data_IF_740115715676
#
_entry.id   IF_740115715676
#
_cell.length_a   1.000
_cell.length_b   1.000
_cell.length_c   1.000
_cell.angle_alpha   90.00
_cell.angle_beta   90.00
_cell.angle_gamma   90.00
#
_symmetry.space_group_name_H-M   'P 1'
#
loop_
_entity.id
_entity.type
_entity.pdbx_description
1 polymer ?
#
# COMPACT_ATOMS: atom_id res chain seq x y z
N UNK A 1 16.07 34.35 -27.17
CA UNK A 1 15.61 34.00 -26.17
C UNK A 1 15.21 32.51 -25.41
N UNK A 2 15.91 33.06 -24.35
CA UNK A 2 15.78 31.30 -23.46
C UNK A 2 14.32 30.84 -23.42
N UNK A 3 13.87 29.65 -23.75
CA UNK A 3 12.74 28.96 -23.20
C UNK A 3 13.04 28.62 -21.97
N UNK A 4 11.76 28.60 -21.25
CA UNK A 4 11.57 28.32 -19.68
C UNK A 4 11.85 27.02 -19.59
N UNK A 5 12.88 26.65 -18.50
CA UNK A 5 13.65 25.33 -17.94
C UNK A 5 12.22 25.20 -17.65
N UNK A 6 11.59 23.63 -18.30
CA UNK A 6 10.56 23.20 -17.64
C UNK A 6 11.04 22.36 -16.23
N UNK A 7 10.93 22.63 -14.98
CA UNK A 7 11.88 22.12 -13.80
C UNK A 7 11.20 20.50 -14.02
N UNK A 8 12.01 19.63 -13.90
CA UNK A 8 11.73 18.44 -14.23
C UNK A 8 10.57 18.01 -13.08
N UNK A 9 9.34 17.22 -12.97
CA UNK A 9 8.15 17.03 -12.45
C UNK A 9 8.79 16.31 -11.13
N UNK A 10 8.72 16.70 -10.17
CA UNK A 10 8.71 16.24 -8.50
C UNK A 10 8.17 14.89 -8.69
N UNK A 11 8.86 13.96 -8.65
CA UNK A 11 8.09 12.32 -8.25
C UNK A 11 7.36 12.63 -6.98
N UNK A 12 5.51 11.40 -6.97
CA UNK A 12 4.88 11.57 -5.89
C UNK A 12 4.74 10.38 -5.47
N UNK A 13 5.38 10.09 -4.05
CA UNK A 13 4.74 9.30 -3.55
C UNK A 13 3.66 8.86 -2.77
N UNK A 14 2.94 8.65 -2.90
CA UNK A 14 1.69 8.02 -1.69
C UNK A 14 1.95 6.81 -0.67
N UNK A 15 1.97 7.15 0.20
CA UNK A 15 2.18 6.02 1.12
C UNK A 15 1.03 5.72 2.07
N UNK A 16 0.43 4.55 1.96
CA UNK A 16 -0.80 4.29 2.50
C UNK A 16 -0.45 2.92 4.14
N UNK A 17 -1.02 3.38 4.71
CA UNK A 17 -0.76 2.65 5.80
C UNK A 17 -1.97 2.97 7.05
N UNK A 18 -2.31 2.51 7.97
CA UNK A 18 -2.56 2.28 9.11
C UNK A 18 -1.88 3.26 10.39
N UNK A 19 -2.14 4.28 11.09
CA UNK A 19 -0.72 5.03 11.80
C UNK A 19 -0.76 3.84 13.19
N UNK A 20 -1.94 3.47 13.71
CA UNK A 20 -1.52 2.93 14.75
C UNK A 20 -0.27 1.80 14.98
N UNK A 21 0.75 1.75 16.11
CA UNK A 21 1.61 0.84 16.13
C UNK A 21 2.61 0.66 15.43
N UNK A 22 2.45 1.26 14.47
CA UNK A 22 4.38 1.87 13.49
C UNK A 22 4.14 3.35 13.22
N UNK A 23 3.96 3.80 14.16
CA UNK A 23 3.53 5.41 13.97
C UNK A 23 5.56 6.14 13.96
N UNK A 24 6.42 5.31 14.27
CA UNK A 24 8.09 6.04 14.15
C UNK A 24 8.33 5.18 12.83
N UNK A 25 7.95 4.19 11.91
CA UNK A 25 8.06 3.48 10.94
C UNK A 25 7.44 4.76 9.77
N UNK A 26 6.23 5.06 9.98
CA UNK A 26 5.71 6.50 8.90
C UNK A 26 6.43 7.14 9.58
N UNK A 27 6.82 7.75 10.31
CA UNK A 27 7.93 8.76 10.38
C UNK A 27 8.85 9.29 9.56
N UNK A 28 9.54 7.79 10.20
CA UNK A 28 11.08 7.36 9.30
C UNK A 28 10.62 7.13 7.65
N UNK A 29 9.97 6.74 7.12
CA UNK A 29 9.07 6.81 5.46
C UNK A 29 9.50 8.31 5.05
N UNK A 30 8.32 8.90 5.78
CA UNK A 30 8.36 10.50 5.63
C UNK A 30 9.47 10.86 5.43
N UNK A 31 10.41 11.34 6.84
CA UNK A 31 11.31 11.70 6.53
C UNK A 31 12.46 11.41 5.42
N UNK A 32 12.55 10.30 5.48
CA UNK A 32 13.99 9.74 4.19
C UNK A 32 13.07 9.87 3.02
N UNK A 33 12.09 9.68 2.62
CA UNK A 33 11.54 9.95 1.06
C UNK A 33 11.55 11.64 1.16
N UNK A 34 11.19 12.63 1.70
CA UNK A 34 11.20 13.86 1.79
C UNK A 34 12.69 13.98 1.29
N UNK A 35 13.63 13.54 1.93
CA UNK A 35 15.01 13.96 2.29
C UNK A 35 15.89 13.70 0.63
N UNK A 36 15.30 12.60 0.06
CA UNK A 36 15.25 12.17 -1.02
C UNK A 36 15.00 12.30 -2.37
N UNK A 37 14.04 13.74 -2.06
CA UNK A 37 13.51 15.00 -2.97
C UNK A 37 11.94 14.31 -3.76
N UNK A 38 11.41 13.87 -2.99
CA UNK A 38 9.80 13.12 -3.30
C UNK A 38 9.03 14.14 -2.69
N UNK A 39 7.70 13.92 -3.02
CA UNK A 39 6.52 14.98 -2.82
C UNK A 39 5.62 13.77 -2.09
N UNK A 40 5.76 13.94 -0.89
CA UNK A 40 5.09 12.44 -0.28
C UNK A 40 3.81 12.87 0.38
N UNK A 41 2.93 12.04 -0.21
CA UNK A 41 1.29 11.79 0.30
C UNK A 41 1.13 11.12 1.12
N UNK A 42 0.99 11.24 2.49
CA UNK A 42 0.21 10.93 3.60
C UNK A 42 -0.68 11.48 4.28
N UNK A 43 -2.05 10.95 4.48
CA UNK A 43 -3.42 11.40 5.21
C UNK A 43 -3.14 11.89 6.31
N UNK A 44 -2.70 10.97 7.21
CA UNK A 44 -2.26 11.48 8.77
C UNK A 44 -1.35 12.90 8.74
N UNK A 45 -0.30 12.98 8.08
CA UNK A 45 0.18 14.06 8.25
C UNK A 45 0.06 15.50 7.59
N UNK A 46 -1.06 15.16 6.97
CA UNK A 46 -2.16 16.54 5.80
C UNK A 46 -1.61 16.70 4.65
N UNK A 47 -0.66 15.82 4.41
CA UNK A 47 0.49 16.32 2.96
C UNK A 47 -0.85 15.37 1.56
N UNK A 48 -2.03 14.51 1.58
CA UNK A 48 -2.15 14.24 1.21
C UNK A 48 -3.13 15.32 -0.09
N UNK A 49 -3.53 15.79 -0.97
CA UNK A 49 -4.25 16.63 -1.31
C UNK A 49 -5.98 16.28 -1.54
N UNK A 50 -6.49 16.99 -0.54
CA UNK A 50 -8.04 16.95 -0.40
C UNK A 50 -9.00 17.92 -1.23
N UNK A 51 -9.73 17.48 -1.64
CA UNK A 51 -10.85 18.20 -2.32
C UNK A 51 -12.32 17.94 -1.47
N UNK A 52 -12.92 19.26 -1.10
CA UNK A 52 -13.96 19.54 -0.06
C UNK A 52 -15.38 18.97 -0.81
N UNK A 53 -15.45 18.74 -1.90
CA UNK A 53 -16.88 18.23 -2.65
C UNK A 53 -16.30 16.71 -3.06
N UNK A 54 -15.53 15.90 -2.02
CA UNK A 54 -15.19 14.31 -2.10
C UNK A 54 -15.17 13.83 -0.63
N UNK A 55 -15.37 12.78 -0.42
CA UNK A 55 -16.03 11.77 0.26
C UNK A 55 -13.70 11.61 1.45
N UNK A 56 -13.71 11.49 2.46
CA UNK A 56 -12.56 11.08 2.65
C UNK A 56 -11.93 9.37 1.83
N UNK A 57 -12.29 8.61 1.86
CA UNK A 57 -12.31 7.25 0.78
C UNK A 57 -12.04 8.02 -0.36
N UNK A 58 -13.10 8.64 -1.31
CA UNK A 58 -12.45 9.55 -2.68
C UNK A 58 -11.75 10.16 -2.62
N UNK A 59 -10.72 11.33 -1.73
CA UNK A 59 -9.77 11.79 -1.74
C UNK A 59 -8.71 10.95 -1.35
N UNK A 60 -8.33 9.54 -0.88
CA UNK A 60 -7.65 8.54 -0.47
C UNK A 60 -7.34 7.96 -2.04
N UNK A 61 -8.51 7.22 -2.09
CA UNK A 61 -8.35 6.63 -3.78
C UNK A 61 -8.03 7.64 -4.77
N UNK A 62 -8.56 8.28 -4.61
CA UNK A 62 -7.84 9.31 -5.77
C UNK A 62 -6.37 10.40 -5.80
N UNK A 63 -5.91 9.98 -4.60
CA UNK A 63 -4.40 10.02 -4.30
C UNK A 63 -3.96 8.90 -4.51
N UNK A 64 -4.07 7.39 -4.89
CA UNK A 64 -3.78 6.42 -5.74
C UNK A 64 -3.74 6.60 -7.12
N UNK A 65 -4.51 7.06 -7.45
CA UNK A 65 -4.90 7.40 -8.78
C UNK A 65 -3.51 8.35 -9.62
N UNK A 66 -3.73 9.52 -8.77
CA UNK A 66 -3.07 10.31 -8.91
C UNK A 66 -1.27 10.64 -8.90
N UNK A 67 -0.74 9.40 -7.22
CA UNK A 67 0.46 9.46 -7.60
C UNK A 67 1.37 8.55 -8.74
N UNK A 68 2.44 9.26 -8.76
CA UNK A 68 3.53 7.95 -9.39
C UNK A 68 3.91 6.94 -9.01
N UNK A 69 3.61 7.00 -7.47
CA UNK A 69 4.50 5.74 -7.02
C UNK A 69 3.38 5.36 -5.85
N UNK A 70 3.40 4.22 -5.43
CA UNK A 70 2.58 3.73 -3.96
C UNK A 70 3.22 2.83 -3.39
N UNK A 71 3.19 3.66 -2.25
CA UNK A 71 4.26 2.43 -1.02
C UNK A 71 3.23 2.14 -0.18
N UNK A 72 2.70 0.98 0.11
CA UNK A 72 2.16 0.58 1.14
C UNK A 72 2.57 -0.28 1.97
N UNK A 73 2.23 0.08 3.36
CA UNK A 73 2.99 -0.94 4.62
C UNK A 73 1.44 -1.46 5.33
N UNK A 74 1.90 -2.68 5.54
CA UNK A 74 0.95 -3.27 6.44
C UNK A 74 1.36 -3.31 7.70
N UNK A 75 0.29 -3.06 8.81
CA UNK A 75 0.59 -2.78 10.16
C UNK A 75 -0.05 -4.00 10.78
N UNK A 76 -0.03 -3.96 11.89
CA UNK A 76 -0.61 -5.12 12.88
C UNK A 76 -2.26 -4.33 12.92
N UNK A 77 -3.15 -3.34 12.75
CA UNK A 77 -4.46 -2.64 12.81
C UNK A 77 -4.86 -2.57 11.44
N UNK A 78 -6.14 -3.04 11.38
CA UNK A 78 -6.73 -3.05 10.05
C UNK A 78 -7.35 -1.50 9.45
N UNK A 79 -7.47 -1.06 10.40
CA UNK A 79 -7.38 0.30 9.89
C UNK A 79 -9.33 1.00 10.34
N UNK A 80 -9.92 1.93 9.51
CA UNK A 80 -10.86 2.50 9.28
C UNK A 80 -12.11 2.25 8.28
N UNK A 81 -13.10 3.02 8.74
CA UNK A 81 -13.79 2.98 7.37
C UNK A 81 -14.97 1.60 6.79
N UNK A 82 -14.85 0.78 7.90
CA UNK A 82 -15.64 -0.16 7.98
C UNK A 82 -16.97 -0.03 7.85
N UNK A 83 -17.96 -0.54 7.26
CA UNK A 83 -19.41 -0.21 7.27
C UNK A 83 -19.90 -1.40 8.15
N UNK A 84 -19.92 -1.28 9.39
CA UNK A 84 -20.55 -2.58 10.46
C UNK A 84 -21.54 -3.07 10.15
N UNK A 85 -22.53 -2.47 9.14
CA UNK A 85 -23.62 -3.54 8.52
C UNK A 85 -23.19 -3.63 7.04
N UNK A 86 -22.50 -4.06 6.99
CA UNK A 86 -21.55 -4.49 5.64
C UNK A 86 -20.01 -5.32 6.21
N UNK A 87 -20.93 -6.73 6.35
CA UNK A 87 -19.37 -7.67 6.77
C UNK A 87 -18.61 -8.09 5.38
N UNK A 88 -18.96 -7.18 4.11
CA UNK A 88 -17.72 -7.50 3.13
C UNK A 88 -17.10 -5.96 2.98
N UNK A 89 -17.45 -4.87 4.03
CA UNK A 89 -16.90 -3.85 3.85
C UNK A 89 -15.25 -3.70 4.39
N UNK A 90 -14.70 -2.95 3.53
CA UNK A 90 -13.09 -2.87 3.96
C UNK A 90 -12.40 -1.44 4.25
N UNK A 91 -11.57 -1.86 5.32
CA UNK A 91 -11.17 -0.70 5.34
C UNK A 91 -9.87 0.03 4.28
N UNK A 92 -10.04 1.46 4.08
CA UNK A 92 -9.56 2.66 3.40
C UNK A 92 -8.45 1.91 3.17
N UNK A 93 -7.28 1.84 3.80
CA UNK A 93 -6.26 1.34 3.46
C UNK A 93 -6.23 -0.21 2.44
N UNK A 94 -7.08 -1.31 3.33
CA UNK A 94 -7.78 -2.41 1.81
C UNK A 94 -7.50 -1.52 0.54
N UNK A 95 -8.39 -1.27 0.74
CA UNK A 95 -9.16 -0.30 -0.77
C UNK A 95 -8.21 0.39 -1.60
N UNK A 96 -6.93 1.04 -1.01
CA UNK A 96 -6.33 2.36 -1.34
C UNK A 96 -5.03 0.84 -2.22
N UNK A 97 -4.70 -0.07 -2.13
CA UNK A 97 -4.13 -1.34 -1.76
C UNK A 97 -4.42 -2.03 -3.39
N UNK A 98 -6.08 -2.49 -3.12
CA UNK A 98 -6.59 -3.00 -4.61
C UNK A 98 -6.49 -2.05 -5.66
N UNK A 99 -6.90 -0.78 -5.60
CA UNK A 99 -7.15 0.39 -6.27
C UNK A 99 -5.39 0.45 -7.26
N UNK A 100 -4.06 0.41 -6.20
CA UNK A 100 -2.88 0.52 -6.20
C UNK A 100 -2.78 -1.06 -7.42
N UNK A 101 -2.93 -1.95 -7.00
CA UNK A 101 -2.85 -3.22 -7.83
C UNK A 101 -4.08 -3.45 -8.77
N UNK A 102 -5.11 -2.73 -9.11
CA UNK A 102 -6.08 -2.77 -10.43
C UNK A 102 -5.36 -1.71 -11.14
N UNK A 103 -4.83 -0.41 -10.79
CA UNK A 103 -4.34 0.31 -11.48
C UNK A 103 -2.81 -0.10 -12.19
N UNK A 104 -2.35 -1.06 -11.75
CA UNK A 104 -0.88 -1.56 -11.68
C UNK A 104 -0.23 -0.99 -11.50
N UNK A 105 -0.24 0.20 -10.22
CA UNK A 105 0.72 1.14 -10.02
C UNK A 105 2.03 1.19 -10.17
N UNK A 106 3.20 1.40 -10.15
CA UNK A 106 4.21 1.33 -9.48
C UNK A 106 4.70 1.25 -7.96
N UNK A 107 4.68 -0.08 -7.42
CA UNK A 107 4.39 0.25 -5.71
C UNK A 107 5.35 -1.01 -5.13
N UNK A 108 5.99 -0.52 -4.30
CA UNK A 108 6.43 -1.17 -3.07
C UNK A 108 5.68 -1.50 -1.85
N UNK A 109 6.02 -2.71 -1.13
CA UNK A 109 4.73 -2.91 -0.12
C UNK A 109 5.89 -3.66 1.08
N UNK A 110 5.73 -2.84 2.32
CA UNK A 110 5.93 -3.72 3.26
C UNK A 110 4.89 -4.40 4.47
N UNK A 111 5.16 -5.45 5.22
CA UNK A 111 4.50 -5.97 6.27
C UNK A 111 5.20 -6.39 7.83
N UNK A 112 4.21 -6.23 8.51
CA UNK A 112 4.57 -6.41 9.64
C UNK A 112 4.86 -7.78 9.97
N UNK A 113 5.68 -8.01 10.59
CA UNK A 113 6.04 -9.67 10.65
C UNK A 113 4.81 -10.80 11.44
N UNK A 114 3.76 -10.21 12.06
CA UNK A 114 3.20 -11.05 12.43
C UNK A 114 1.56 -11.24 11.90
N UNK A 115 1.86 -10.63 10.83
CA UNK A 115 0.50 -10.80 10.03
C UNK A 115 1.24 -12.07 9.04
N UNK A 116 2.31 -12.62 8.98
CA UNK A 116 3.19 -13.53 8.03
C UNK A 116 3.23 -14.71 9.24
N UNK A 117 3.13 -14.03 10.25
CA UNK A 117 3.61 -15.63 11.04
C UNK A 117 1.92 -15.93 11.61
N UNK A 118 1.04 -14.78 12.01
CA UNK A 118 -0.40 -15.05 12.21
C UNK A 118 -0.56 -16.07 10.46
N UNK A 119 -0.42 -15.46 9.60
CA UNK A 119 -0.83 -16.45 7.93
C UNK A 119 -0.41 -17.82 8.45
N UNK A 120 1.28 -18.10 8.64
CA UNK A 120 1.60 -19.04 8.56
C UNK A 120 0.74 -20.41 9.53
N UNK A 121 0.91 -19.62 10.91
CA UNK A 121 0.01 -20.26 12.13
C UNK A 121 -1.05 -20.79 11.47
N UNK A 122 -2.14 -19.99 11.31
CA UNK A 122 -3.43 -20.30 10.44
C UNK A 122 -3.40 -21.36 9.87
N UNK A 123 -2.60 -21.23 8.86
CA UNK A 123 -2.38 -22.21 7.56
C UNK A 123 -2.28 -23.68 8.29
N UNK A 124 -1.53 -23.78 8.94
CA UNK A 124 -1.20 -25.12 9.83
C UNK A 124 -2.06 -25.40 10.32
N UNK A 125 -3.12 -24.57 11.19
CA UNK A 125 -4.25 -25.38 11.80
C UNK A 125 -5.48 -25.47 10.85
N UNK A 126 -5.31 -25.61 9.50
CA UNK A 126 -6.27 -25.47 8.73
C UNK A 126 -7.08 -24.72 8.59
N UNK A 127 -6.79 -23.20 9.00
CA UNK A 127 -7.53 -21.65 8.28
C UNK A 127 -6.66 -21.04 7.06
N UNK A 128 -6.68 -21.98 5.86
CA UNK A 128 -6.07 -21.47 5.34
C UNK A 128 -7.11 -20.55 4.17
N UNK A 129 -6.74 -19.35 3.53
CA UNK A 129 -7.67 -18.67 2.68
C UNK A 129 -8.87 -17.44 3.41
N UNK A 130 -9.45 -16.65 3.12
CA UNK A 130 -10.48 -16.06 3.83
C UNK A 130 -11.61 -16.15 4.06
N UNK A 131 -12.08 -17.26 3.64
CA UNK A 131 -13.57 -17.92 3.81
C UNK A 131 -13.64 -19.20 5.00
N UNK A 132 -12.21 -19.40 5.30
CA UNK A 132 -11.86 -20.19 6.55
C UNK A 132 -11.87 -19.52 7.55
N UNK A 133 -10.95 -18.20 7.11
CA UNK A 133 -10.23 -17.02 8.68
C UNK A 133 -11.75 -16.39 8.87
N UNK A 134 -12.66 -16.56 7.61
CA UNK A 134 -14.09 -15.38 8.17
C UNK A 134 -14.69 -16.37 9.31
N UNK A 135 -14.40 -17.22 9.34
CA UNK A 135 -15.19 -18.14 10.30
C UNK A 135 -14.74 -18.25 12.11
N UNK A 136 -13.21 -17.53 12.16
CA UNK A 136 -12.55 -17.43 13.18
C UNK A 136 -13.80 -16.48 14.28
N UNK A 137 -13.66 -16.31 15.66
CA UNK A 137 -13.50 -15.31 15.63
C UNK A 137 -12.55 -14.70 16.75
N UNK A 138 -11.82 -13.86 16.70
CA UNK A 138 -10.64 -12.99 16.60
C UNK A 138 -11.09 -12.20 17.73
N UNK A 139 -10.44 -12.42 19.11
CA UNK A 139 -10.75 -11.37 19.86
C UNK A 139 -9.78 -10.02 19.94
N UNK A 140 -9.77 -9.17 20.60
CA UNK A 140 -9.06 -7.89 20.26
C UNK A 140 -7.21 -8.48 20.82
N UNK A 141 -6.76 -8.63 19.97
CA UNK A 141 -5.35 -9.02 20.05
C UNK A 141 -4.49 -7.51 19.58
N UNK A 142 -3.08 -7.23 20.78
CA UNK A 142 -2.01 -6.73 20.19
C UNK A 142 -1.20 -6.90 19.29
N UNK A 143 -1.05 -7.77 18.31
CA UNK A 143 -0.57 -8.95 17.48
C UNK A 143 -1.42 -8.42 16.54
N UNK A 144 -2.42 -8.98 16.22
CA UNK A 144 -3.05 -8.29 14.93
C UNK A 144 -4.50 -7.91 15.31
N UNK A 145 -5.20 -6.81 14.88
CA UNK A 145 -6.10 -6.57 15.48
C UNK A 145 -7.32 -7.44 14.54
N UNK A 146 -6.77 -7.71 12.77
CA UNK A 146 -8.16 -8.16 12.07
C UNK A 146 -7.76 -9.44 10.92
N UNK A 147 -8.11 -10.27 10.90
CA UNK A 147 -7.61 -11.25 10.15
C UNK A 147 -7.62 -10.72 8.54
N UNK A 148 -8.13 -10.01 8.03
CA UNK A 148 -8.20 -8.92 6.51
C UNK A 148 -6.74 -8.44 6.73
N UNK A 149 -6.18 -8.54 7.06
CA UNK A 149 -4.59 -8.09 7.33
C UNK A 149 -3.96 -9.48 6.41
N UNK A 150 -4.23 -10.55 6.86
CA UNK A 150 -3.88 -12.03 6.12
C UNK A 150 -4.05 -11.72 4.77
N UNK A 151 -5.37 -11.22 4.33
CA UNK A 151 -5.66 -10.82 3.34
C UNK A 151 -5.18 -10.29 2.44
N UNK A 152 -5.18 -9.11 2.87
CA UNK A 152 -4.17 -7.92 2.33
C UNK A 152 -2.83 -8.39 1.79
N UNK A 153 -2.10 -9.10 2.84
CA UNK A 153 -0.79 -9.70 2.16
C UNK A 153 -0.85 -10.68 1.66
N UNK A 154 -2.07 -11.31 1.09
CA UNK A 154 -2.11 -12.74 -0.08
C UNK A 154 -2.46 -11.99 -1.23
N UNK A 155 -3.17 -10.60 -1.20
CA UNK A 155 -3.72 -10.15 -2.22
C UNK A 155 -2.31 -9.70 -3.12
N UNK A 156 -1.46 -8.35 -1.80
CA UNK A 156 -0.23 -7.96 -2.27
C UNK A 156 1.02 -8.74 -2.68
N UNK A 157 1.28 -10.58 -2.16
CA UNK A 157 2.01 -10.96 -2.65
C UNK A 157 1.35 -11.72 -4.13
N UNK A 158 -0.17 -11.91 -4.50
CA UNK A 158 -0.68 -12.56 -5.31
C UNK A 158 -0.94 -13.86 -5.24
N UNK A 159 -1.11 -14.09 -3.79
CA UNK A 159 -0.86 -15.79 -3.61
C UNK A 159 -2.10 -16.75 -4.18
N UNK A 160 -3.14 -16.25 -4.95
CA UNK A 160 -3.79 -16.75 -5.83
C UNK A 160 -2.91 -17.05 -7.31
N UNK A 161 -2.43 -16.48 -7.42
CA UNK A 161 -1.68 -16.71 -8.56
C UNK A 161 -0.08 -17.45 -9.44
N UNK A 162 -0.28 -18.13 -9.91
CA UNK A 162 0.99 -19.33 -10.18
C UNK A 162 2.38 -18.04 -9.87
N UNK A 163 3.30 -18.93 -9.45
CA UNK A 163 4.17 -18.66 -8.82
C UNK A 163 5.16 -17.19 -10.26
N UNK A 164 5.08 -18.14 -11.34
CA UNK A 164 5.61 -17.63 -12.55
C UNK A 164 4.47 -16.35 -12.87
N UNK A 165 3.53 -16.13 -12.93
CA UNK A 165 2.59 -14.87 -13.27
C UNK A 165 2.77 -14.08 -12.26
N UNK A 166 3.52 -13.85 -10.72
CA UNK A 166 3.12 -13.25 -9.60
C UNK A 166 4.52 -11.85 -10.30
N UNK A 167 3.37 -10.93 -10.82
CA UNK A 167 4.72 -9.66 -11.37
C UNK A 167 4.08 -8.42 -10.52
N UNK A 168 5.05 -7.95 -9.84
CA UNK A 168 4.84 -7.17 -8.92
C UNK A 168 4.14 -7.32 -7.27
N UNK A 169 5.01 -8.42 -6.95
CA UNK A 169 4.29 -9.30 -5.76
C UNK A 169 5.37 -9.39 -4.40
N UNK A 170 6.61 -8.50 -4.83
CA UNK A 170 7.57 -8.39 -4.12
C UNK A 170 6.77 -7.86 -2.42
N UNK A 171 7.09 -8.50 -0.94
CA UNK A 171 6.38 -7.69 -0.12
C UNK A 171 8.07 -8.15 0.95
N UNK A 172 8.62 -7.09 1.63
CA UNK A 172 8.83 -6.56 2.42
C UNK A 172 8.42 -6.94 3.89
N UNK A 173 9.47 -7.94 4.59
CA UNK A 173 8.88 -8.25 5.86
C UNK A 173 10.19 -6.72 6.92
N UNK A 174 8.62 -6.66 7.82
CA UNK A 174 9.59 -5.55 8.95
C UNK A 174 9.07 -6.18 10.36
N UNK A 175 9.82 -5.72 11.57
CA UNK A 175 9.28 -5.90 12.61
C UNK A 175 8.61 -4.32 12.83
N UNK A 176 9.93 -3.49 13.16
CA UNK A 176 9.85 -2.36 13.50
C UNK A 176 10.81 -1.31 12.69
N UNK A 177 11.16 0.16 13.17
CA UNK A 177 11.79 0.75 12.43
C UNK A 177 12.85 0.65 12.17
N UNK A 178 13.84 -0.25 12.65
CA UNK A 178 15.22 -0.66 12.63
C UNK A 178 15.51 -1.87 10.76
N UNK A 179 14.23 -2.41 10.64
CA UNK A 179 14.11 -3.07 9.66
C UNK A 179 13.62 -2.33 8.76
N UNK A 180 12.27 -1.45 8.57
CA UNK A 180 11.57 -0.82 7.59
C UNK A 180 12.50 0.46 6.89
N UNK A 181 13.29 1.14 7.74
CA UNK A 181 14.38 2.46 7.18
C UNK A 181 15.10 1.98 6.40
N UNK A 182 15.86 0.95 6.24
CA UNK A 182 16.99 0.15 5.35
C UNK A 182 16.25 -0.03 3.82
N UNK A 183 15.48 -0.47 4.15
CA UNK A 183 14.72 -1.03 2.87
C UNK A 183 13.93 0.36 2.00
N UNK A 184 13.51 0.91 2.50
CA UNK A 184 13.12 2.38 2.07
C UNK A 184 14.04 2.91 1.77
N UNK A 185 15.06 3.23 2.17
CA UNK A 185 16.30 3.80 2.10
C UNK A 185 17.00 3.53 0.86
N UNK A 186 17.25 1.85 0.51
CA UNK A 186 17.62 1.37 -0.54
C UNK A 186 17.30 1.53 -1.52
N UNK A 187 15.72 1.11 -1.30
CA UNK A 187 14.64 1.46 -3.08
C UNK A 187 14.36 2.61 -3.53
N UNK A 188 14.44 3.68 -2.42
CA UNK A 188 14.11 5.17 -2.85
C UNK A 188 15.13 6.37 -3.09
N UNK A 189 16.39 6.06 -2.28
CA UNK A 189 17.48 6.70 -2.34
C UNK A 189 18.36 7.14 -3.78
N UNK A 190 17.73 6.22 -4.74
CA UNK A 190 18.12 6.13 -6.00
C UNK A 190 16.77 6.88 -7.28
N UNK A 191 16.60 8.07 -6.49
CA UNK A 191 15.66 8.94 -7.31
C UNK A 191 16.22 9.05 -9.21
N UNK A 192 16.87 9.63 -9.72
CA UNK A 192 17.07 9.44 -10.92
C UNK A 192 16.84 8.29 -11.74
N UNK A 193 17.33 6.46 -11.38
CA UNK A 193 16.81 5.44 -11.67
C UNK A 193 15.50 5.22 -11.55
N UNK A 194 14.91 5.53 -10.36
CA UNK A 194 13.37 5.17 -10.22
C UNK A 194 12.61 6.06 -11.17
N UNK A 195 13.00 7.23 -11.62
CA UNK A 195 12.39 7.81 -12.74
C UNK A 195 12.25 7.95 -14.20
N UNK A 196 13.45 7.36 -14.26
CA UNK A 196 14.29 6.78 -15.39
C UNK A 196 13.09 4.89 -16.15
N UNK A 197 13.23 4.60 -14.81
CA UNK A 197 12.35 3.26 -14.94
C UNK A 197 11.11 3.47 -15.15
N UNK A 198 9.97 4.40 -14.44
CA UNK A 198 9.03 4.64 -14.54
C UNK A 198 8.60 5.47 -15.57
N UNK A 199 9.55 6.39 -15.67
CA UNK A 199 9.30 6.48 -17.98
C UNK A 199 9.20 5.74 -18.09
N UNK A 200 10.01 4.69 -18.62
CA UNK A 200 10.43 3.54 -19.61
C UNK A 200 9.38 2.50 -19.69
N UNK A 201 9.02 2.40 -18.10
CA UNK A 201 7.55 1.01 -18.24
C UNK A 201 6.37 1.37 -17.87
N UNK A 202 6.05 2.57 -17.30
CA UNK A 202 4.24 3.23 -17.06
C UNK A 202 4.13 4.38 -17.26
N UNK A 203 4.90 5.29 -18.01
CA UNK A 203 4.66 6.86 -19.21
C UNK A 203 3.83 6.48 -20.36
N UNK A 204 3.28 5.00 -20.94
CA UNK A 204 3.62 4.94 -22.39
C UNK A 204 2.18 4.01 -22.51
N UNK A 205 1.22 4.54 -22.03
CA UNK A 205 -0.14 3.81 -22.30
C UNK A 205 -1.27 5.06 -21.69
N UNK A 206 -2.46 4.79 -22.48
CA UNK A 206 -3.42 5.71 -21.49
C UNK A 206 -3.94 4.51 -20.46
N UNK A 207 -4.94 5.20 -19.80
CA UNK A 207 -5.15 4.36 -18.57
C UNK A 207 -5.98 3.31 -19.17
N UNK A 208 -5.38 1.56 -19.05
CA UNK A 208 -6.56 0.53 -19.37
C UNK A 208 -7.95 1.21 -18.51
N UNK A 209 -8.94 1.10 -19.11
CA UNK A 209 -10.17 1.24 -18.75
C UNK A 209 -10.98 -0.50 -17.97
N UNK A 210 -11.17 0.32 -17.02
CA UNK A 210 -11.72 -1.18 -16.13
C UNK A 210 -12.24 -2.14 -17.05
N UNK A 211 -12.04 -3.59 -16.94
CA UNK A 211 -12.88 -4.64 -17.56
C UNK A 211 -13.72 -4.98 -16.66
N UNK A 212 -15.06 -4.10 -17.27
CA UNK A 212 -15.95 -4.67 -16.79
C UNK A 212 -16.32 -6.31 -15.86
N UNK A 213 -16.17 -6.74 -14.97
CA UNK A 213 -16.29 -8.18 -14.23
C UNK A 213 -18.15 -8.20 -14.77
N UNK A 214 -18.16 -9.05 -15.90
CA UNK A 214 -19.20 -9.69 -16.24
C UNK A 214 -20.09 -10.83 -15.00
N UNK A 215 -21.60 -10.46 -14.98
CA UNK A 215 -22.11 -11.19 -13.81
C UNK A 215 -21.73 -12.43 -13.73
#
# INVERSE_FOLDING_TARGET
MRTATDKPKQLTIMVSSTVYGIEEVLEAAYDLLTSYGYEVWMSHKGSLPVFSNRSAFENCLEGVRKCDIFLGIIGTSYGTGIDKDDPKSLSIVHLELREAITLDKPRWLLTHDNVITARTLLMKLGHAGPKARAKLNLKRSDVLEDLRLIDMYEEAIFDRLPLAERKGNWVQKFHDRKDASPYIMNQFRRYQEIAAYLEEHFKSGPPLKPQAQQP
#
